data_IF_856661726027
#
_entry.id   IF_856661726027
#
_cell.length_a   1.000
_cell.length_b   1.000
_cell.length_c   1.000
_cell.angle_alpha   90.00
_cell.angle_beta   90.00
_cell.angle_gamma   90.00
#
_symmetry.space_group_name_H-M   'P 1'
#
loop_
_entity.id
_entity.type
_entity.pdbx_description
1 polymer ?
#
# COMPACT_ATOMS: atom_id res chain seq x y z
N UNK A 1 -1.21 34.99 -7.56
CA UNK A 1 -0.83 33.50 -6.57
C UNK A 1 0.02 33.16 -5.53
N UNK A 2 0.39 33.56 -4.47
CA UNK A 2 0.90 33.31 -3.51
C UNK A 2 1.98 32.00 -3.77
N UNK A 3 3.40 32.18 -4.59
CA UNK A 3 4.28 30.63 -3.95
C UNK A 3 4.70 30.59 -2.72
N UNK A 4 4.72 29.08 -2.55
CA UNK A 4 5.50 29.18 -1.42
C UNK A 4 7.19 28.82 -1.71
N UNK A 5 7.86 29.39 -1.09
CA UNK A 5 9.11 28.73 -1.92
C UNK A 5 9.71 27.44 -0.71
N UNK A 6 10.39 26.97 -1.34
CA UNK A 6 11.35 25.99 -0.76
C UNK A 6 12.03 26.14 -0.02
N UNK A 7 12.41 25.73 1.31
CA UNK A 7 14.15 26.11 1.85
C UNK A 7 15.16 24.61 1.85
N UNK A 8 14.66 23.76 1.75
CA UNK A 8 15.29 22.35 0.98
C UNK A 8 16.36 22.56 0.16
N UNK A 9 17.20 21.96 1.03
CA UNK A 9 18.42 21.89 -0.22
C UNK A 9 18.42 20.15 -0.59
N UNK A 10 18.38 19.67 -1.17
CA UNK A 10 18.70 18.19 -1.90
C UNK A 10 19.92 17.62 -1.49
N UNK A 11 21.36 18.80 -1.92
CA UNK A 11 22.48 18.49 -1.81
C UNK A 11 23.25 18.27 -0.57
N UNK A 12 22.26 18.72 0.89
CA UNK A 12 23.03 18.58 1.91
C UNK A 12 23.38 16.69 2.32
N UNK A 13 23.81 16.72 2.83
CA UNK A 13 24.23 15.00 3.48
C UNK A 13 23.24 14.26 4.31
N UNK A 14 22.23 15.44 5.16
CA UNK A 14 21.49 15.01 5.75
C UNK A 14 20.31 15.01 5.51
N UNK A 15 19.60 15.62 4.38
CA UNK A 15 18.57 15.41 3.05
C UNK A 15 19.14 13.88 2.61
N UNK A 16 20.27 13.68 2.34
CA UNK A 16 19.99 11.55 2.06
C UNK A 16 19.69 10.96 3.09
N UNK A 17 20.59 11.16 4.43
CA UNK A 17 20.12 10.04 5.39
C UNK A 17 19.02 10.10 5.89
N UNK A 18 17.80 11.00 5.87
CA UNK A 18 16.42 11.36 5.89
C UNK A 18 15.75 11.22 5.18
N UNK A 19 16.27 11.02 3.90
CA UNK A 19 15.31 10.08 2.68
C UNK A 19 15.68 8.75 3.08
N UNK A 20 16.80 8.50 3.10
CA UNK A 20 17.36 6.89 3.38
C UNK A 20 15.78 5.96 4.06
N UNK A 21 16.17 6.93 5.37
CA UNK A 21 15.76 6.46 6.87
C UNK A 21 14.25 6.58 6.31
N UNK A 22 13.42 7.59 6.01
CA UNK A 22 11.49 7.37 4.99
C UNK A 22 11.99 6.37 4.23
N UNK A 23 12.81 6.13 3.37
CA UNK A 23 12.42 4.97 2.15
C UNK A 23 12.33 3.78 3.05
N UNK A 24 13.46 3.28 4.03
CA UNK A 24 13.62 2.30 4.87
C UNK A 24 12.49 1.92 5.60
N UNK A 25 11.22 3.37 5.92
CA UNK A 25 10.39 2.56 6.61
C UNK A 25 8.95 2.63 5.82
N UNK A 26 8.72 3.34 4.47
CA UNK A 26 8.51 2.61 3.18
C UNK A 26 8.24 1.30 2.97
N UNK A 27 9.62 1.29 2.74
CA UNK A 27 9.58 -0.58 2.19
C UNK A 27 9.01 -1.39 3.27
N UNK A 28 9.67 -0.95 4.84
CA UNK A 28 8.89 -1.99 6.00
C UNK A 28 7.53 -1.71 5.83
N UNK A 29 6.85 -0.97 5.60
CA UNK A 29 5.40 -0.71 5.63
C UNK A 29 4.86 -1.44 4.03
N UNK A 30 5.16 -1.50 3.24
CA UNK A 30 4.80 -2.35 2.50
C UNK A 30 4.84 -4.08 1.94
N UNK A 31 5.97 -4.17 2.67
CA UNK A 31 6.15 -5.97 3.35
C UNK A 31 5.11 -5.94 3.68
N UNK A 32 4.74 -5.55 4.79
CA UNK A 32 3.48 -5.39 5.98
C UNK A 32 2.40 -5.70 4.84
N UNK A 33 2.13 -5.00 4.53
CA UNK A 33 0.63 -4.67 3.44
C UNK A 33 0.67 -6.01 2.73
N UNK A 34 1.57 -6.20 1.80
CA UNK A 34 1.45 -7.35 1.11
C UNK A 34 1.67 -8.63 1.89
N UNK A 35 2.31 -8.81 3.16
CA UNK A 35 1.77 -9.91 3.97
C UNK A 35 0.02 -9.60 4.28
N UNK A 36 -0.64 -8.55 4.50
CA UNK A 36 -2.04 -8.56 5.08
C UNK A 36 -2.43 -9.07 3.52
N UNK A 37 -2.14 -8.67 2.48
CA UNK A 37 -2.59 -8.80 0.93
C UNK A 37 -3.24 -10.36 0.69
N UNK A 38 -2.16 -11.12 1.70
CA UNK A 38 -1.96 -12.75 1.19
C UNK A 38 -3.42 -13.10 2.18
N UNK A 39 -4.21 -12.33 2.74
CA UNK A 39 -5.75 -12.67 3.91
C UNK A 39 -4.95 -13.66 4.75
N UNK A 40 -5.64 -14.90 4.60
CA UNK A 40 -5.93 -16.00 5.61
C UNK A 40 -4.68 -16.94 5.08
N UNK A 41 -4.03 -16.88 4.28
CA UNK A 41 -2.71 -17.59 3.51
C UNK A 41 -3.35 -18.40 2.69
N UNK A 42 -2.34 -19.27 1.74
CA UNK A 42 -2.52 -19.62 0.58
C UNK A 42 -3.81 -20.69 0.69
N UNK A 43 -3.68 -21.75 1.38
CA UNK A 43 -4.40 -22.55 1.94
C UNK A 43 -5.75 -22.43 2.03
N UNK A 44 -5.92 -21.13 2.89
CA UNK A 44 -7.62 -21.02 2.85
C UNK A 44 -8.01 -19.85 1.32
N UNK A 45 -7.12 -19.59 1.33
CA UNK A 45 -7.67 -18.53 -0.14
C UNK A 45 -7.94 -19.80 -1.18
N UNK A 46 -7.09 -20.48 -1.24
CA UNK A 46 -7.57 -21.74 -2.71
C UNK A 46 -9.00 -22.70 -2.00
N UNK A 47 -8.87 -22.76 -0.66
CA UNK A 47 -10.21 -23.58 0.19
C UNK A 47 -11.64 -22.32 -0.80
N UNK A 48 -10.95 -21.09 -0.24
CA UNK A 48 -12.30 -20.15 -0.40
C UNK A 48 -12.57 -19.93 -2.38
N UNK A 49 -11.62 -20.30 -3.23
CA UNK A 49 -11.78 -20.06 -4.59
C UNK A 49 -12.64 -21.38 -5.12
N UNK A 50 -12.03 -22.83 -4.06
CA UNK A 50 -12.59 -23.89 -4.90
C UNK A 50 -13.92 -24.30 -4.64
N UNK A 51 -15.02 -23.12 -4.07
CA UNK A 51 -15.93 -23.02 -3.57
C UNK A 51 -16.37 -22.09 -4.47
N UNK A 52 -15.96 -21.81 -5.70
CA UNK A 52 -16.18 -20.89 -6.87
C UNK A 52 -16.91 -19.14 -6.58
N UNK A 53 -15.93 -19.10 -5.15
CA UNK A 53 -16.63 -17.77 -4.26
C UNK A 53 -14.80 -16.60 -4.72
N UNK A 54 -15.08 -15.44 -4.99
CA UNK A 54 -14.36 -14.18 -5.00
C UNK A 54 -14.12 -14.03 -3.38
N UNK A 55 -12.63 -13.75 -3.56
CA UNK A 55 -12.10 -13.11 -1.96
C UNK A 55 -12.45 -11.62 -2.12
N UNK A 56 -12.81 -10.76 -0.76
CA UNK A 56 -12.81 -9.75 -0.42
C UNK A 56 -12.74 -8.55 -1.10
N UNK A 57 -10.97 -8.29 -1.56
CA UNK A 57 -10.59 -7.53 -2.41
C UNK A 57 -11.09 -7.78 -3.56
N UNK A 58 -11.20 -9.14 -4.31
CA UNK A 58 -11.80 -9.18 -5.79
C UNK A 58 -12.67 -9.03 -6.41
N UNK A 59 -13.91 -8.59 -4.99
CA UNK A 59 -15.46 -7.99 -4.69
C UNK A 59 -15.29 -6.83 -5.17
N UNK A 60 -14.06 -5.67 -4.20
CA UNK A 60 -14.33 -4.55 -4.18
C UNK A 60 -13.72 -4.20 -5.43
N UNK A 61 -12.47 -4.80 -5.83
CA UNK A 61 -12.27 -4.59 -7.73
C UNK A 61 -12.70 -4.47 -8.56
N UNK A 62 -13.85 -5.36 -8.54
CA UNK A 62 -15.29 -5.69 -9.47
C UNK A 62 -16.72 -4.87 -8.84
N UNK A 63 -16.55 -4.31 -8.02
CA UNK A 63 -17.38 -3.46 -7.63
C UNK A 63 -17.21 -1.51 -8.29
N UNK A 64 -15.83 -1.29 -7.70
CA UNK A 64 -15.75 -0.13 -8.10
C UNK A 64 -15.38 0.41 -10.12
N UNK A 65 -15.68 1.65 -10.28
CA UNK A 65 -15.25 1.69 -11.82
C UNK A 65 -13.81 1.76 -11.87
N UNK A 66 -13.56 1.16 -13.06
CA UNK A 66 -12.69 0.68 -13.73
C UNK A 66 -11.56 2.18 -13.57
N UNK A 67 -10.52 1.86 -13.30
CA UNK A 67 -9.71 3.28 -13.26
C UNK A 67 -9.79 3.99 -11.91
N UNK A 68 -10.67 4.48 -11.14
CA UNK A 68 -10.68 4.91 -10.10
C UNK A 68 -10.09 4.66 -8.82
N UNK A 69 -9.70 5.70 -8.37
CA UNK A 69 -8.70 5.42 -7.00
C UNK A 69 -9.48 4.50 -5.78
N UNK A 70 -8.80 3.73 -5.46
CA UNK A 70 -9.81 3.06 -4.07
C UNK A 70 -8.90 3.66 -2.92
N UNK A 71 -9.28 3.85 -1.84
CA UNK A 71 -8.45 4.46 -0.31
C UNK A 71 -9.08 3.38 0.30
N UNK A 72 -8.22 2.74 1.06
CA UNK A 72 -8.78 1.46 1.87
C UNK A 72 -8.15 2.28 3.43
N UNK A 73 -8.92 1.88 4.01
CA UNK A 73 -8.39 1.88 5.33
C UNK A 73 -8.50 1.12 6.42
N UNK A 74 -7.46 1.03 7.58
CA UNK A 74 -6.97 0.67 8.38
C UNK A 74 -6.39 -0.67 7.86
N UNK A 75 -5.62 -0.88 7.03
CA UNK A 75 -4.79 -2.05 6.26
C UNK A 75 -4.22 -3.12 7.08
N UNK A 76 -3.71 -2.65 8.45
CA UNK A 76 -2.93 -3.38 8.90
C UNK A 76 -3.82 -4.33 10.73
N UNK A 77 -5.07 -3.43 10.50
CA UNK A 77 -5.68 -4.51 11.62
C UNK A 77 -5.94 -6.05 11.80
#
# INVERSE_FOLDING_TARGET
MDRLPTRVNKADPDYSTRREHNLALIELLRERLDLVHKGGGEKYVERHRSRNKMLARERIERIIDPGTAFLELSPLA
#
